data_IF_973834674170
#
_entry.id   IF_973834674170
#
_cell.length_a   1.000
_cell.length_b   1.000
_cell.length_c   1.000
_cell.angle_alpha   90.00
_cell.angle_beta   90.00
_cell.angle_gamma   90.00
#
_symmetry.space_group_name_H-M   'P 1'
#
loop_
_entity.id
_entity.type
_entity.pdbx_description
1 polymer ?
#
# COMPACT_ATOMS: atom_id res chain seq x y z
N UNK A 1 -36.94 -44.37 0.97
CA UNK A 1 -35.24 -43.96 0.85
C UNK A 1 -35.14 -42.10 0.38
N UNK A 2 -35.75 -41.36 1.60
CA UNK A 2 -35.59 -40.18 1.52
C UNK A 2 -34.26 -39.60 1.61
N UNK A 3 -33.58 -38.78 0.34
CA UNK A 3 -32.82 -37.68 -0.09
C UNK A 3 -32.73 -36.34 0.70
N UNK A 4 -32.61 -36.69 1.78
CA UNK A 4 -32.41 -35.04 2.40
C UNK A 4 -31.64 -33.80 1.66
N UNK A 5 -31.68 -33.21 1.08
CA UNK A 5 -30.91 -32.11 0.31
C UNK A 5 -31.71 -30.89 0.90
N UNK A 6 -30.97 -30.92 2.15
CA UNK A 6 -31.36 -29.33 2.90
C UNK A 6 -30.01 -28.42 2.38
N UNK A 7 -29.95 -27.64 1.95
CA UNK A 7 -28.55 -26.51 1.65
C UNK A 7 -28.15 -26.40 2.82
N UNK A 8 -27.01 -26.12 2.49
CA UNK A 8 -26.28 -25.97 3.86
C UNK A 8 -26.37 -24.29 4.24
N UNK A 9 -26.96 -24.08 4.82
CA UNK A 9 -27.34 -22.66 5.06
C UNK A 9 -26.46 -21.97 6.62
N UNK A 10 -25.59 -22.74 6.85
CA UNK A 10 -24.38 -22.26 7.36
C UNK A 10 -23.62 -21.19 7.11
N UNK A 11 -23.20 -21.52 5.48
CA UNK A 11 -21.94 -21.16 5.01
C UNK A 11 -22.56 -19.33 3.89
N UNK A 12 -24.03 -19.39 3.97
CA UNK A 12 -24.29 -17.82 3.60
C UNK A 12 -24.32 -17.03 4.77
N UNK A 13 -24.71 -17.18 5.97
CA UNK A 13 -24.35 -16.36 6.66
C UNK A 13 -23.25 -15.61 7.16
N UNK A 14 -22.27 -16.47 6.86
CA UNK A 14 -20.95 -16.21 7.75
C UNK A 14 -20.38 -15.28 6.21
N UNK A 15 -21.00 -15.58 5.10
CA UNK A 15 -20.00 -14.90 3.86
C UNK A 15 -20.67 -13.42 4.09
N UNK A 16 -21.79 -12.77 4.70
CA UNK A 16 -22.59 -11.72 4.88
C UNK A 16 -22.32 -10.94 6.10
N UNK A 17 -21.44 -11.72 7.15
CA UNK A 17 -20.97 -11.07 8.44
C UNK A 17 -20.57 -9.57 8.38
N UNK A 18 -20.85 -8.96 9.08
CA UNK A 18 -19.79 -8.04 9.77
C UNK A 18 -18.18 -8.11 9.77
N UNK A 19 -17.92 -9.35 10.57
CA UNK A 19 -16.66 -8.97 10.81
C UNK A 19 -15.91 -9.82 9.12
N UNK A 20 -16.71 -10.68 8.17
CA UNK A 20 -15.90 -10.45 6.90
C UNK A 20 -15.70 -9.51 6.17
N UNK A 21 -16.80 -8.38 6.28
CA UNK A 21 -16.78 -7.14 5.64
C UNK A 21 -15.19 -6.43 6.08
N UNK A 22 -15.09 -6.58 7.08
CA UNK A 22 -13.86 -6.09 8.34
C UNK A 22 -13.39 -6.58 7.53
N UNK A 23 -12.68 -7.99 7.24
CA UNK A 23 -11.71 -8.27 6.31
C UNK A 23 -11.24 -7.66 5.16
N UNK A 24 -12.75 -8.08 3.90
CA UNK A 24 -12.57 -7.88 2.90
C UNK A 24 -12.12 -6.21 2.93
N UNK A 25 -12.71 -5.63 4.03
CA UNK A 25 -12.48 -3.41 3.85
C UNK A 25 -10.87 -3.81 4.17
N UNK A 26 -10.69 -4.34 5.18
CA UNK A 26 -8.47 -4.13 5.73
C UNK A 26 -7.88 -5.08 4.45
N UNK A 27 -8.48 -6.31 3.98
CA UNK A 27 -7.71 -6.71 2.74
C UNK A 27 -7.57 -5.85 1.43
N UNK A 28 -8.27 -5.15 1.48
CA UNK A 28 -8.64 -3.74 0.05
C UNK A 28 -7.69 -2.65 0.42
N UNK A 29 -7.64 -2.23 1.54
CA UNK A 29 -7.03 -1.03 2.20
C UNK A 29 -5.70 -1.57 2.60
N UNK A 30 -5.13 -2.57 2.71
CA UNK A 30 -3.82 -3.20 2.45
C UNK A 30 -3.09 -3.15 1.15
N UNK A 31 -4.10 -3.40 0.25
CA UNK A 31 -3.65 -3.92 -1.23
C UNK A 31 -3.70 -2.46 -2.31
N UNK A 32 -3.78 -1.43 -1.51
CA UNK A 32 -3.26 -0.27 -2.37
C UNK A 32 -2.12 -0.20 -2.69
N UNK A 33 -1.47 0.13 -4.01
CA UNK A 33 -0.41 0.76 -4.74
C UNK A 33 1.14 0.69 -3.41
N UNK A 34 1.56 0.41 -4.55
CA UNK A 34 3.19 0.81 -3.71
C UNK A 34 3.60 -0.76 -3.09
N UNK A 35 4.26 -0.73 -1.56
CA UNK A 35 4.58 -1.41 -0.85
C UNK A 35 3.30 -2.45 -0.40
N UNK A 36 1.98 -1.93 -0.41
CA UNK A 36 1.32 -2.30 0.02
C UNK A 36 0.31 -3.10 -1.45
N UNK A 37 0.37 -3.02 -2.35
CA UNK A 37 0.35 -3.68 -3.22
C UNK A 37 -0.89 -2.80 -4.07
N UNK A 38 -2.13 -2.91 -4.91
CA UNK A 38 -3.31 -2.37 -5.86
C UNK A 38 -4.70 -2.66 -4.74
N UNK A 39 -5.26 -1.67 -4.96
CA UNK A 39 -6.71 -2.02 -4.67
C UNK A 39 -7.72 -2.91 -5.87
N UNK A 40 -7.99 -4.14 -5.21
CA UNK A 40 -8.94 -4.59 -6.35
C UNK A 40 -9.72 -4.08 -7.40
N UNK A 41 -10.18 -4.53 -8.09
CA UNK A 41 -11.97 -3.96 -8.82
C UNK A 41 -12.40 -4.84 -8.31
N UNK A 42 -14.14 -4.91 -7.62
CA UNK A 42 -15.10 -5.23 -7.82
C UNK A 42 -15.31 -7.02 -8.26
N UNK A 43 -14.52 -6.78 -9.69
CA UNK A 43 -14.92 -7.62 -10.85
C UNK A 43 -13.87 -8.63 -10.41
N UNK A 44 -12.55 -8.21 -9.60
CA UNK A 44 -11.19 -9.19 -9.18
C UNK A 44 -11.48 -9.76 -7.65
N UNK A 45 -12.60 -9.56 -6.92
CA UNK A 45 -12.73 -10.15 -5.58
C UNK A 45 -12.83 -11.55 -5.89
N UNK A 46 -12.23 -12.29 -4.99
CA UNK A 46 -12.48 -13.68 -5.16
C UNK A 46 -13.67 -14.32 -5.12
N UNK A 47 -14.87 -13.59 -4.33
CA UNK A 47 -15.75 -14.45 -4.09
C UNK A 47 -16.83 -13.95 -5.32
N UNK A 48 -16.66 -12.67 -6.32
CA UNK A 48 -17.34 -12.68 -7.49
C UNK A 48 -17.04 -13.12 -8.62
N UNK A 49 -17.73 -14.19 -8.60
CA UNK A 49 -17.36 -15.62 -9.74
C UNK A 49 -18.81 -15.50 -10.25
N UNK A 50 -19.95 -14.53 -10.83
CA UNK A 50 -20.81 -14.38 -11.36
C UNK A 50 -21.36 -13.01 -11.40
N UNK A 51 -22.12 -12.68 -12.53
CA UNK A 51 -22.71 -10.99 -12.51
C UNK A 51 -23.96 -11.05 -11.24
N UNK A 52 -24.04 -11.71 -10.42
CA UNK A 52 -24.88 -11.65 -9.51
C UNK A 52 -24.37 -11.17 -8.29
N UNK A 53 -22.90 -12.10 -8.26
CA UNK A 53 -22.38 -11.72 -7.18
C UNK A 53 -21.84 -10.32 -7.09
N UNK A 54 -21.31 -9.39 -8.50
CA UNK A 54 -21.21 -8.48 -8.80
C UNK A 54 -22.18 -7.52 -8.16
N UNK A 55 -23.29 -7.53 -8.51
CA UNK A 55 -24.43 -7.22 -8.34
C UNK A 55 -24.86 -6.55 -7.02
N UNK A 56 -24.87 -8.07 -5.99
CA UNK A 56 -24.44 -8.32 -4.68
C UNK A 56 -23.86 -7.10 -3.95
N UNK A 57 -22.23 -7.25 -4.33
CA UNK A 57 -20.97 -6.39 -3.93
C UNK A 57 -21.86 -4.73 -4.33
N UNK A 58 -22.26 -4.23 -5.36
CA UNK A 58 -22.50 -2.78 -5.48
C UNK A 58 -23.91 -2.74 -4.37
N UNK A 59 -24.88 -3.55 -4.02
CA UNK A 59 -25.90 -3.17 -3.61
C UNK A 59 -25.47 -3.11 -2.23
N UNK A 60 -24.41 -3.98 -1.11
CA UNK A 60 -23.72 -3.80 -0.27
C UNK A 60 -23.13 -2.41 0.07
N UNK A 61 -22.15 -2.15 -1.32
CA UNK A 61 -21.75 -0.68 -0.78
C UNK A 61 -22.85 0.29 -0.96
N UNK A 62 -23.48 0.37 -1.47
CA UNK A 62 -24.46 1.31 -1.54
C UNK A 62 -25.01 1.22 -0.19
N UNK A 63 -25.34 0.13 0.81
CA UNK A 63 -26.17 0.59 1.84
C UNK A 63 -25.32 0.80 3.07
N UNK A 64 -23.67 0.32 2.89
CA UNK A 64 -22.48 0.23 3.75
C UNK A 64 -22.20 2.00 3.54
N UNK A 65 -22.27 2.37 2.37
CA UNK A 65 -22.14 4.11 1.97
C UNK A 65 -23.08 4.95 3.17
N UNK A 66 -24.02 4.23 3.38
CA UNK A 66 -25.16 4.89 4.41
C UNK A 66 -25.18 5.43 5.89
N UNK A 67 -24.17 4.18 6.26
CA UNK A 67 -23.53 4.65 7.53
C UNK A 67 -22.10 4.82 8.08
N UNK A 68 -21.09 4.13 6.51
CA UNK A 68 -20.08 4.74 6.71
C UNK A 68 -19.79 5.80 5.54
N UNK A 69 -19.00 6.84 5.60
CA UNK A 69 -18.73 7.94 4.50
C UNK A 69 -17.98 7.01 3.58
N UNK A 70 -17.58 7.17 2.43
CA UNK A 70 -17.14 7.07 1.59
C UNK A 70 -15.70 7.79 1.41
N UNK A 71 -14.44 6.92 1.41
CA UNK A 71 -13.48 7.67 1.35
C UNK A 71 -13.03 7.98 -0.43
N UNK A 72 -12.44 9.56 -1.10
CA UNK A 72 -12.42 10.02 -1.73
C UNK A 72 -10.88 9.02 -2.54
N UNK A 73 -11.06 8.26 -3.68
CA UNK A 73 -9.88 7.95 -4.15
C UNK A 73 -9.38 8.63 -5.08
N UNK A 74 -7.95 8.91 -4.66
CA UNK A 74 -7.10 9.74 -4.79
C UNK A 74 -6.14 9.22 -6.12
N UNK A 75 -5.78 10.08 -7.34
CA UNK A 75 -5.14 9.32 -8.24
C UNK A 75 -3.89 9.98 -8.83
N UNK A 76 -2.66 9.32 -8.02
CA UNK A 76 -1.43 10.20 -7.97
C UNK A 76 -0.61 8.82 -8.40
N UNK A 77 0.64 8.99 -8.66
CA UNK A 77 1.89 8.06 -7.89
C UNK A 77 1.93 7.77 -6.33
N UNK A 78 1.22 6.53 -6.62
CA UNK A 78 1.78 5.41 -5.23
C UNK A 78 3.11 5.17 -4.93
N UNK A 79 3.51 5.33 -3.53
CA UNK A 79 4.64 5.23 -2.90
C UNK A 79 4.61 4.81 -1.55
N UNK A 80 5.27 3.83 -0.78
CA UNK A 80 5.26 4.10 0.38
C UNK A 80 6.98 4.60 0.94
N UNK A 81 7.14 5.45 1.77
CA UNK A 81 8.54 5.98 2.68
C UNK A 81 8.93 5.52 3.77
N UNK A 82 9.75 5.36 4.32
CA UNK A 82 10.33 4.62 5.72
C UNK A 82 11.53 5.56 6.20
N UNK A 83 11.62 5.45 7.16
CA UNK A 83 13.08 6.33 7.47
C UNK A 83 13.94 4.71 7.89
N UNK A 84 15.25 5.23 7.10
CA UNK A 84 16.50 4.67 7.44
C UNK A 84 17.47 5.05 7.60
N UNK A 85 18.30 3.86 7.93
CA UNK A 85 20.07 4.75 8.83
C UNK A 85 21.11 4.47 7.42
N UNK A 86 21.33 5.75 6.70
CA UNK A 86 22.60 5.23 6.08
C UNK A 86 24.28 5.88 6.97
N UNK A 87 25.28 5.29 7.27
CA UNK A 87 26.16 6.00 7.25
C UNK A 87 25.99 6.30 8.90
N UNK A 88 25.00 5.96 9.31
CA UNK A 88 24.70 6.84 10.81
C UNK A 88 23.86 7.96 10.91
N UNK A 89 23.51 8.24 9.69
CA UNK A 89 22.39 9.27 9.32
C UNK A 89 21.22 9.05 9.23
N UNK A 90 20.08 9.55 9.83
CA UNK A 90 18.69 8.96 9.45
C UNK A 90 18.02 9.79 8.31
N UNK A 91 17.82 8.93 7.40
CA UNK A 91 17.14 9.57 6.43
C UNK A 91 15.84 8.92 6.10
N UNK A 92 14.82 9.92 5.16
CA UNK A 92 13.96 9.15 4.29
C UNK A 92 13.87 8.28 3.29
N UNK A 93 13.36 7.26 2.39
CA UNK A 93 13.96 6.70 1.38
C UNK A 93 12.56 5.85 1.34
N UNK A 94 12.71 5.78 -0.46
CA UNK A 94 11.40 5.40 -1.15
C UNK A 94 11.34 3.83 -1.28
N UNK A 95 10.59 3.16 -1.37
CA UNK A 95 9.92 1.90 -1.40
C UNK A 95 8.73 1.49 -2.36
N UNK A 96 9.06 0.77 -3.77
CA UNK A 96 7.74 1.25 -4.59
C UNK A 96 7.16 -0.26 -4.57
N UNK A 97 7.24 -1.38 -3.26
CA UNK A 97 6.75 -3.01 -3.28
C UNK A 97 7.85 -3.75 -3.91
N UNK A 98 8.64 -3.39 -5.05
CA UNK A 98 9.23 -4.38 -6.04
C UNK A 98 10.34 -5.27 -5.31
N UNK A 99 10.83 -6.18 -5.82
CA UNK A 99 12.07 -7.29 -5.36
C UNK A 99 13.12 -6.97 -5.48
N UNK A 100 13.10 -5.54 -5.90
CA UNK A 100 14.68 -5.01 -6.46
C UNK A 100 15.18 -4.51 -5.37
N UNK A 101 17.00 -4.96 -5.30
CA UNK A 101 17.45 -4.37 -3.82
C UNK A 101 17.37 -3.39 -3.45
N UNK A 102 17.52 -2.20 -4.66
CA UNK A 102 17.28 -0.56 -3.95
C UNK A 102 15.92 -0.85 -3.57
N UNK A 103 14.82 -1.22 -3.74
CA UNK A 103 13.70 -1.57 -3.00
C UNK A 103 13.39 -1.97 -1.35
N UNK A 104 14.23 -2.68 -1.65
CA UNK A 104 14.32 -3.84 -0.38
C UNK A 104 14.91 -2.92 0.44
N UNK A 105 16.52 -2.21 0.31
CA UNK A 105 17.24 -1.62 1.11
C UNK A 105 16.69 -0.40 1.42
N UNK A 106 15.42 0.55 0.43
CA UNK A 106 15.27 1.81 0.56
C UNK A 106 16.00 2.86 -0.54
N UNK A 107 15.51 3.21 -1.39
CA UNK A 107 15.53 4.50 -2.22
C UNK A 107 16.16 5.75 -1.76
N UNK A 108 17.38 5.91 -1.67
CA UNK A 108 17.52 7.14 -0.85
C UNK A 108 17.50 8.28 -2.01
N UNK A 109 17.41 9.57 -2.66
CA UNK A 109 17.53 10.62 -2.98
C UNK A 109 19.20 10.37 -4.38
N UNK A 110 20.03 9.70 -3.39
CA UNK A 110 21.17 9.62 -4.60
C UNK A 110 21.04 8.33 -5.44
N UNK A 111 19.66 7.19 -5.04
CA UNK A 111 19.67 6.20 -5.51
C UNK A 111 18.50 6.72 -6.78
N UNK A 112 18.13 7.17 -6.75
CA UNK A 112 17.27 7.60 -7.73
C UNK A 112 17.27 7.07 -9.20
N UNK A 113 18.75 7.76 -9.70
CA UNK A 113 18.97 7.45 -10.80
C UNK A 113 19.09 5.81 -11.36
N UNK A 114 19.89 5.20 -10.02
CA UNK A 114 20.16 3.95 -10.48
C UNK A 114 19.07 2.88 -10.48
N UNK A 115 17.98 3.73 -9.51
CA UNK A 115 16.76 2.85 -9.89
C UNK A 115 15.78 2.95 -10.71
N UNK A 116 16.23 4.07 -11.67
CA UNK A 116 14.63 4.82 -12.32
C UNK A 116 15.25 4.85 -13.61
N UNK A 117 15.40 4.72 -15.10
CA UNK A 117 15.87 5.13 -16.26
C UNK A 117 16.12 6.75 -16.38
N UNK A 118 16.98 7.07 -17.20
CA UNK A 118 16.77 8.73 -17.15
C UNK A 118 16.08 8.95 -17.87
N UNK A 119 15.37 10.04 -17.37
CA UNK A 119 14.17 11.00 -17.90
C UNK A 119 13.15 10.39 -17.29
N UNK A 120 12.70 9.38 -16.45
CA UNK A 120 11.64 9.03 -15.49
C UNK A 120 11.15 9.82 -14.84
N UNK A 121 9.82 10.54 -14.81
CA UNK A 121 9.35 11.14 -14.50
C UNK A 121 9.52 11.11 -12.33
N UNK A 122 10.21 9.34 -12.17
CA UNK A 122 10.49 9.77 -10.70
C UNK A 122 11.42 9.82 -9.99
N UNK A 123 12.51 10.54 -10.83
CA UNK A 123 13.76 10.60 -10.68
C UNK A 123 13.41 12.16 -10.22
N UNK A 124 12.71 13.31 -10.74
CA UNK A 124 12.40 14.08 -10.04
C UNK A 124 11.01 14.08 -9.06
N UNK A 125 9.85 13.96 -8.96
CA UNK A 125 9.13 12.94 -8.20
C UNK A 125 9.73 12.41 -6.98
N UNK A 126 10.37 11.78 -7.08
CA UNK A 126 10.91 11.03 -5.71
C UNK A 126 11.65 11.90 -5.07
N UNK A 127 12.23 12.60 -5.74
CA UNK A 127 13.69 13.50 -5.23
C UNK A 127 12.93 14.76 -4.33
N UNK A 128 11.91 15.22 -4.82
CA UNK A 128 11.30 16.03 -4.62
C UNK A 128 10.64 15.87 -3.04
N UNK A 129 9.89 15.01 -3.08
CA UNK A 129 9.45 14.12 -2.03
C UNK A 129 9.86 13.44 -1.10
N UNK A 130 11.51 13.08 -1.21
CA UNK A 130 12.45 13.24 -0.21
C UNK A 130 12.89 14.00 0.21
N UNK A 131 12.85 15.26 -0.12
CA UNK A 131 13.74 16.71 0.23
C UNK A 131 12.77 17.14 1.15
N UNK A 132 11.84 16.72 0.85
CA UNK A 132 10.40 17.29 1.57
C UNK A 132 10.15 16.81 3.10
N UNK A 133 10.22 14.94 3.22
CA UNK A 133 10.49 14.64 4.50
C UNK A 133 11.89 14.23 4.78
N UNK A 134 13.04 14.93 4.39
CA UNK A 134 13.89 15.17 4.94
C UNK A 134 14.30 16.18 5.82
N UNK A 135 13.87 16.96 5.07
CA UNK A 135 13.48 18.56 5.65
C UNK A 135 12.92 18.99 7.02
N UNK A 136 11.72 17.46 7.17
CA UNK A 136 10.38 17.98 8.07
C UNK A 136 11.12 17.12 9.34
N UNK A 137 12.14 16.07 8.47
CA UNK A 137 12.60 14.90 10.11
C UNK A 137 12.84 15.33 11.46
N UNK A 138 13.18 16.51 11.58
CA UNK A 138 14.01 17.23 13.05
C UNK A 138 13.00 17.42 13.52
N UNK A 139 12.11 18.25 12.72
CA UNK A 139 10.35 18.19 13.36
C UNK A 139 9.59 17.56 13.99
N UNK A 140 9.59 16.53 13.18
CA UNK A 140 8.82 15.17 13.41
C UNK A 140 9.33 13.83 14.06
N UNK A 141 10.37 14.14 14.37
CA UNK A 141 11.05 13.16 15.06
C UNK A 141 10.53 12.86 16.20
N UNK A 142 10.19 13.77 17.23
CA UNK A 142 9.35 12.84 18.07
C UNK A 142 8.35 12.23 18.00
N UNK A 143 7.32 12.45 16.84
CA UNK A 143 6.28 11.90 16.25
C UNK A 143 6.68 10.46 15.93
N UNK A 144 7.69 10.54 15.21
CA UNK A 144 8.15 9.24 14.52
C UNK A 144 8.81 7.95 15.77
N UNK A 145 9.00 9.12 16.60
CA UNK A 145 9.58 7.51 18.16
C UNK A 145 7.98 7.34 18.41
N UNK A 146 7.47 7.78 18.61
CA UNK A 146 5.97 7.73 19.39
C UNK A 146 5.39 6.73 18.80
N UNK A 147 5.43 6.71 17.61
CA UNK A 147 5.04 5.59 16.32
C UNK A 147 5.70 4.48 16.46
N UNK A 148 7.05 4.60 16.78
CA UNK A 148 8.28 3.02 16.67
C UNK A 148 8.82 3.61 15.42
N UNK A 149 8.99 4.19 14.56
CA UNK A 149 9.09 4.63 13.60
C UNK A 149 10.51 5.07 12.97
N UNK A 150 10.83 6.08 14.11
CA UNK A 150 12.03 6.28 14.26
C UNK A 150 13.72 5.48 14.12
N UNK A 151 13.53 3.98 14.53
CA UNK A 151 14.43 3.06 14.51
C UNK A 151 13.72 1.77 13.93
N UNK A 152 12.80 1.49 13.56
CA UNK A 152 12.22 0.54 12.72
C UNK A 152 11.92 0.95 11.13
N UNK A 153 12.88 0.28 10.22
CA UNK A 153 12.96 0.91 9.31
C UNK A 153 11.48 -0.54 8.77
N UNK A 154 11.56 -1.50 8.88
CA UNK A 154 9.96 -2.29 8.81
C UNK A 154 8.73 -1.51 8.48
N UNK A 155 8.71 0.10 9.58
CA UNK A 155 7.49 0.32 9.29
C UNK A 155 7.85 1.99 7.68
N UNK A 156 6.74 1.28 7.09
CA UNK A 156 6.51 2.26 6.25
C UNK A 156 4.94 2.91 5.94
N UNK A 157 5.06 4.37 5.90
CA UNK A 157 4.13 5.24 5.35
C UNK A 157 4.00 5.02 3.89
N UNK A 158 2.23 4.14 3.93
CA UNK A 158 2.17 4.44 2.42
C UNK A 158 1.57 6.13 1.86
N UNK A 159 1.66 6.33 1.17
CA UNK A 159 1.37 7.29 0.38
C UNK A 159 1.16 7.49 -1.04
N UNK A 160 0.46 8.73 -1.53
CA UNK A 160 0.14 9.18 -2.79
C UNK A 160 0.87 10.46 -3.22
N UNK A 161 1.94 10.45 -4.43
CA UNK A 161 2.27 11.97 -4.70
C UNK A 161 0.92 12.41 -5.61
N UNK A 162 0.23 13.71 -5.47
CA UNK A 162 -0.34 14.16 -6.39
C UNK A 162 0.13 14.98 -6.90
N UNK A 163 -0.15 15.16 -7.99
CA UNK A 163 0.59 16.42 -9.06
C UNK A 163 -0.85 17.29 -8.98
N UNK A 164 -0.79 18.62 -8.97
CA UNK A 164 -2.03 19.09 -9.00
C UNK A 164 -3.03 19.01 -10.19
N UNK A 165 -2.81 18.75 -11.36
CA UNK A 165 -3.56 17.97 -12.69
C UNK A 165 -3.12 16.46 -12.64
N UNK A 166 -3.98 16.24 -12.83
CA UNK A 166 -3.66 14.30 -13.48
C UNK A 166 -4.39 14.84 -14.88
N UNK A 167 -4.64 13.15 -15.54
CA UNK A 167 -4.97 12.63 -16.51
C UNK A 167 -6.47 12.78 -15.89
N UNK A 168 -7.37 12.35 -14.73
CA UNK A 168 -8.50 12.11 -14.02
C UNK A 168 -9.12 13.22 -13.68
N UNK A 169 -8.44 14.49 -12.87
CA UNK A 169 -8.74 15.32 -11.86
C UNK A 169 -7.53 16.45 -11.84
N UNK A 170 -8.39 17.92 -11.86
CA UNK A 170 -7.30 18.72 -11.29
C UNK A 170 -8.10 19.26 -9.69
N UNK A 171 -6.85 19.00 -9.15
CA UNK A 171 -6.45 18.91 -7.83
C UNK A 171 -5.93 20.47 -7.21
N UNK A 172 -5.41 21.49 -7.95
CA UNK A 172 -5.26 22.32 -7.95
C UNK A 172 -4.00 23.18 -7.50
N UNK A 173 -3.31 21.72 -6.66
CA UNK A 173 -2.02 22.02 -6.50
C UNK A 173 -1.56 20.52 -5.93
N UNK A 174 0.11 21.14 -5.95
CA UNK A 174 0.47 19.45 -5.50
C UNK A 174 0.38 18.93 -4.29
N UNK A 175 0.25 18.39 -3.90
CA UNK A 175 0.22 17.53 -2.26
C UNK A 175 0.39 16.12 -2.50
N UNK A 176 0.77 15.90 -0.66
CA UNK A 176 1.07 14.04 -0.71
C UNK A 176 -0.13 14.01 0.08
N UNK A 177 -1.08 12.76 0.36
CA UNK A 177 -1.82 12.06 0.44
C UNK A 177 -1.17 10.75 1.25
N UNK A 178 -1.28 10.66 3.24
CA UNK A 178 -0.43 9.74 3.61
C UNK A 178 -1.75 8.84 3.83
N UNK A 179 -2.11 7.44 3.32
CA UNK A 179 -3.16 7.02 3.54
C UNK A 179 -2.77 5.95 4.88
N UNK A 180 -1.49 5.92 5.36
CA UNK A 180 -1.75 4.97 6.69
C UNK A 180 -0.39 4.16 6.52
N UNK A 181 -0.05 3.42 8.16
CA UNK A 181 1.43 2.53 8.04
C UNK A 181 1.44 1.54 7.85
N UNK A 182 1.88 0.79 7.35
CA UNK A 182 2.21 -0.33 6.95
C UNK A 182 3.45 -1.43 7.87
N UNK A 183 3.22 -2.29 8.53
CA UNK A 183 4.65 -2.79 9.01
C UNK A 183 4.93 -3.98 8.14
N UNK A 184 6.33 -4.18 7.21
CA UNK A 184 6.69 -4.72 6.30
C UNK A 184 7.42 -5.94 7.38
N UNK A 185 7.42 -7.28 7.01
CA UNK A 185 8.62 -8.29 7.56
C UNK A 185 9.27 -9.20 6.10
N UNK A 186 10.43 -8.98 6.68
CA UNK A 186 11.29 -9.12 5.26
C UNK A 186 12.04 -10.59 5.91
N UNK A 187 11.83 -11.52 5.36
CA UNK A 187 12.77 -12.89 5.77
C UNK A 187 13.39 -13.26 4.01
N UNK A 188 14.44 -13.85 4.33
CA UNK A 188 15.49 -14.68 3.62
C UNK A 188 14.63 -16.09 3.50
N UNK A 189 14.34 -16.39 2.22
CA UNK A 189 14.06 -18.06 1.73
C UNK A 189 15.79 -18.75 1.77
N UNK A 190 15.47 -19.60 2.88
CA UNK A 190 16.58 -20.60 2.73
C UNK A 190 16.56 -21.35 1.51
N UNK A 191 18.29 -21.00 1.35
CA UNK A 191 18.81 -21.78 0.29
C UNK A 191 18.16 -21.26 -1.42
N UNK A 192 17.89 -20.13 -1.29
CA UNK A 192 17.53 -19.36 -3.16
C UNK A 192 18.14 -18.25 -2.91
N UNK A 193 19.09 -18.04 -3.67
CA UNK A 193 19.69 -16.81 -4.03
C UNK A 193 18.58 -15.75 -5.58
N UNK A 194 18.90 -14.79 -5.47
CA UNK A 194 18.68 -13.95 -6.66
C UNK A 194 19.80 -13.18 -7.02
N UNK A 195 20.77 -13.09 -8.15
CA UNK A 195 21.45 -12.54 -8.20
C UNK A 195 22.67 -12.82 -7.87
N UNK A 196 23.25 -13.69 -6.80
CA UNK A 196 24.03 -14.18 -6.36
C UNK A 196 23.95 -13.63 -4.68
N UNK A 197 22.96 -12.74 -4.12
CA UNK A 197 22.28 -12.71 -2.55
C UNK A 197 21.08 -13.33 -1.88
N UNK A 198 21.00 -13.70 -1.04
CA UNK A 198 20.03 -14.36 -0.51
C UNK A 198 18.82 -13.61 -0.93
N UNK A 199 17.80 -14.44 -1.85
CA UNK A 199 16.30 -14.49 -1.93
C UNK A 199 15.83 -13.62 -0.94
N UNK A 200 15.52 -12.19 -0.56
CA UNK A 200 14.08 -12.01 0.47
C UNK A 200 12.64 -11.69 0.26
N UNK A 201 12.20 -12.58 0.85
CA UNK A 201 10.60 -12.12 0.42
C UNK A 201 9.82 -11.13 1.52
N UNK A 202 8.86 -10.49 0.69
CA UNK A 202 8.44 -9.54 2.48
C UNK A 202 6.81 -9.62 2.26
N UNK A 203 6.65 -9.62 3.42
CA UNK A 203 5.59 -9.75 3.89
C UNK A 203 4.65 -8.40 4.62
N UNK A 204 3.62 -8.28 4.09
CA UNK A 204 2.63 -7.42 4.82
C UNK A 204 1.80 -7.49 5.91
#
# INVERSE_FOLDING_TARGET
CGHDNTPNTMNEQKLFSKEWWKDIINEILLSEGGAAGHMAHPFDLPNVTSGRDLVNVFEQAADSLQTNPGAVKIDGVNSSIRLIDVGGTKQFAMDRGSKKELDIKGITKADLEDRFSQGHGMIKVGGEVLDMFNEALPTIQGDLKKLGALDDPSILFNMEYVAGKTNVQDYGSNFIAIHGLNKVKMEEVPGRMYRGKPLVKRYS
#
